data_IF_284666273653
#
_entry.id   IF_284666273653
#
_cell.length_a   1.000
_cell.length_b   1.000
_cell.length_c   1.000
_cell.angle_alpha   90.00
_cell.angle_beta   90.00
_cell.angle_gamma   90.00
#
_symmetry.space_group_name_H-M   'P 1'
#
loop_
_entity.id
_entity.type
_entity.pdbx_description
1 polymer ?
#
# COMPACT_ATOMS: atom_id res chain seq x y z
N UNK A 1 32.48 37.00 -33.46
CA UNK A 1 32.93 35.98 -32.55
C UNK A 1 32.21 35.71 -31.10
N UNK A 2 31.43 36.95 -31.33
CA UNK A 2 30.63 36.63 -30.32
C UNK A 2 29.10 36.28 -30.09
N UNK A 3 28.71 36.08 -31.43
CA UNK A 3 27.21 35.12 -31.74
C UNK A 3 27.66 33.97 -31.44
N UNK A 4 28.57 33.26 -31.92
CA UNK A 4 29.06 32.19 -31.87
C UNK A 4 29.44 31.43 -30.52
N UNK A 5 29.95 32.14 -29.76
CA UNK A 5 29.94 31.90 -28.15
C UNK A 5 28.01 31.48 -27.63
N UNK A 6 27.63 32.87 -28.25
CA UNK A 6 26.16 32.75 -27.25
C UNK A 6 25.43 31.53 -27.62
N UNK A 7 25.36 30.83 -28.65
CA UNK A 7 24.73 30.34 -29.32
C UNK A 7 25.27 28.08 -28.67
N UNK A 8 26.49 28.31 -28.18
CA UNK A 8 26.91 27.28 -27.88
C UNK A 8 26.50 27.17 -25.97
N UNK A 9 26.37 28.73 -25.80
CA UNK A 9 25.96 28.22 -24.16
C UNK A 9 24.41 28.45 -24.56
N UNK A 10 24.02 28.63 -24.96
CA UNK A 10 22.42 28.60 -25.15
C UNK A 10 21.76 26.93 -25.61
N UNK A 11 22.87 26.16 -26.37
CA UNK A 11 22.55 24.68 -26.56
C UNK A 11 22.65 23.75 -25.44
N UNK A 12 23.98 24.38 -24.45
CA UNK A 12 24.53 23.80 -23.32
C UNK A 12 23.43 23.76 -22.17
N UNK A 13 23.11 25.38 -22.00
CA UNK A 13 21.95 25.45 -21.01
C UNK A 13 20.37 24.18 -21.29
N UNK A 14 19.77 24.37 -22.84
CA UNK A 14 19.02 24.41 -23.02
C UNK A 14 19.33 22.15 -22.73
N UNK A 15 20.16 21.67 -23.19
CA UNK A 15 20.46 20.16 -22.47
C UNK A 15 20.37 20.06 -20.77
N UNK A 16 20.65 20.63 -20.06
CA UNK A 16 20.41 20.58 -19.09
C UNK A 16 19.01 20.85 -18.61
N UNK A 17 18.33 21.29 -19.12
CA UNK A 17 16.73 21.15 -18.87
C UNK A 17 15.85 20.19 -18.94
N UNK A 18 16.40 19.16 -19.89
CA UNK A 18 15.85 17.91 -20.20
C UNK A 18 16.11 16.99 -19.18
N UNK A 19 17.33 16.98 -18.12
CA UNK A 19 16.92 16.07 -17.47
C UNK A 19 16.32 16.12 -15.89
N UNK A 20 14.99 16.05 -16.72
CA UNK A 20 13.95 15.93 -15.70
C UNK A 20 13.86 14.64 -14.73
N UNK A 21 14.08 14.48 -13.90
CA UNK A 21 14.73 13.35 -13.10
C UNK A 21 12.79 12.69 -13.11
N UNK A 22 12.83 11.22 -13.90
CA UNK A 22 12.20 10.73 -13.84
C UNK A 22 11.71 9.67 -12.72
N UNK A 23 10.91 10.57 -11.57
CA UNK A 23 10.51 9.95 -10.39
C UNK A 23 9.90 8.86 -10.71
N UNK A 24 10.25 7.63 -11.09
CA UNK A 24 9.40 6.14 -10.69
C UNK A 24 9.38 5.57 -9.49
N UNK A 25 7.91 5.69 -9.70
CA UNK A 25 7.78 4.60 -8.65
C UNK A 25 7.96 3.29 -8.55
N UNK A 26 8.89 3.39 -8.54
CA UNK A 26 9.35 1.25 -8.82
C UNK A 26 8.44 0.64 -7.80
N UNK A 27 7.66 1.13 -6.78
CA UNK A 27 7.02 0.05 -5.96
C UNK A 27 6.11 -0.47 -6.56
N UNK A 28 5.48 0.17 -7.89
CA UNK A 28 4.02 0.32 -8.62
C UNK A 28 4.21 -0.29 -9.36
N UNK A 29 5.13 -0.37 -10.11
CA UNK A 29 5.57 -0.79 -11.44
C UNK A 29 6.52 -2.41 -11.50
N UNK A 30 6.97 -2.33 -10.04
CA UNK A 30 8.03 -3.62 -9.92
C UNK A 30 7.87 -4.00 -8.55
N UNK A 31 6.41 -4.61 -8.22
CA UNK A 31 6.19 -5.10 -6.89
C UNK A 31 7.44 -6.05 -6.69
N UNK A 32 7.98 -5.64 -4.86
CA UNK A 32 9.31 -6.06 -4.05
C UNK A 32 9.35 -7.10 -4.97
N UNK A 33 10.44 -7.86 -5.33
CA UNK A 33 10.59 -9.56 -5.47
C UNK A 33 10.74 -10.31 -4.75
N UNK A 34 10.93 -10.13 -3.94
CA UNK A 34 10.67 -11.27 -2.78
C UNK A 34 9.39 -10.69 -1.59
N UNK A 35 8.33 -10.25 -1.91
CA UNK A 35 7.25 -10.29 -1.47
C UNK A 35 6.60 -12.14 -1.61
N UNK A 36 6.81 -13.01 -0.44
CA UNK A 36 5.94 -14.19 -0.59
C UNK A 36 4.78 -14.28 -0.10
N UNK A 37 4.27 -14.62 -0.27
CA UNK A 37 2.80 -15.36 -0.57
C UNK A 37 2.33 -16.46 -0.03
N UNK A 38 3.22 -17.15 -0.24
CA UNK A 38 2.58 -18.78 -0.01
C UNK A 38 2.41 -19.45 1.93
N UNK A 39 1.45 -20.06 1.80
CA UNK A 39 1.31 -20.63 3.47
C UNK A 39 1.03 -18.84 4.37
N UNK A 40 0.05 -18.03 4.00
CA UNK A 40 0.26 -17.09 5.29
C UNK A 40 -0.42 -17.40 6.06
N UNK A 41 0.19 -17.32 7.34
CA UNK A 41 -0.14 -17.25 8.89
C UNK A 41 -1.19 -15.83 9.25
N UNK A 42 -1.91 -16.04 9.50
CA UNK A 42 -3.08 -15.17 10.22
C UNK A 42 -1.54 -14.33 11.54
N UNK A 43 -1.01 -15.08 12.38
CA UNK A 43 -0.27 -14.68 13.78
C UNK A 43 0.87 -14.02 12.71
N UNK A 44 1.87 -14.72 12.28
CA UNK A 44 3.40 -14.19 11.74
C UNK A 44 2.68 -13.27 10.45
N UNK A 45 2.26 -13.58 9.99
CA UNK A 45 2.05 -12.63 8.31
C UNK A 45 1.09 -11.48 8.16
N UNK A 46 0.23 -11.74 9.00
CA UNK A 46 -1.12 -10.58 8.57
C UNK A 46 -1.49 -10.01 10.02
N UNK A 47 -1.38 -10.32 11.38
CA UNK A 47 -1.72 -9.60 12.79
C UNK A 47 -0.78 -8.31 12.32
N UNK A 48 0.80 -8.98 12.47
CA UNK A 48 1.19 -7.51 12.48
C UNK A 48 1.60 -6.63 11.15
N UNK A 49 0.88 -6.72 10.20
CA UNK A 49 0.10 -6.03 9.03
C UNK A 49 -1.05 -5.07 9.70
N UNK A 50 -1.76 -5.75 9.96
CA UNK A 50 -2.85 -4.83 10.75
C UNK A 50 -2.45 -3.83 12.10
N UNK A 51 -1.89 -4.52 13.21
CA UNK A 51 -1.48 -3.75 13.94
C UNK A 51 -0.03 -2.65 13.28
N UNK A 52 0.48 -2.50 12.61
CA UNK A 52 0.84 -1.26 11.88
C UNK A 52 0.24 -0.29 11.65
N UNK A 53 -0.49 -0.73 10.64
CA UNK A 53 -1.66 0.18 10.11
C UNK A 53 -2.81 0.85 10.27
N UNK A 54 -3.72 -0.24 11.16
CA UNK A 54 -4.82 0.16 11.67
C UNK A 54 -5.04 -0.21 12.98
N UNK A 55 -4.46 -0.74 14.40
CA UNK A 55 -4.99 -0.87 15.41
C UNK A 55 -4.87 0.89 16.12
N UNK A 56 -4.46 1.59 15.52
CA UNK A 56 -3.89 2.78 16.08
C UNK A 56 -5.41 3.55 16.20
N UNK A 57 -6.42 3.25 15.17
CA UNK A 57 -7.75 3.59 15.34
C UNK A 57 -8.46 2.62 15.14
N UNK A 58 -8.52 1.16 15.05
CA UNK A 58 -8.86 -0.02 15.30
C UNK A 58 -8.92 -1.09 16.11
N UNK A 59 -8.27 -0.87 17.25
CA UNK A 59 -8.35 -1.46 18.19
C UNK A 59 -9.36 -1.69 18.96
N UNK A 60 -9.86 -2.73 20.19
CA UNK A 60 -10.66 -2.66 21.39
C UNK A 60 -10.96 -1.61 21.37
N UNK A 61 -10.13 -0.25 22.04
CA UNK A 61 -9.93 0.47 22.48
C UNK A 61 -10.40 2.04 22.08
N UNK A 62 -9.99 1.97 20.87
CA UNK A 62 -10.16 3.22 20.11
C UNK A 62 -11.37 3.32 19.42
N UNK A 63 -11.55 1.62 18.88
CA UNK A 63 -12.97 1.25 18.19
C UNK A 63 -13.48 2.52 17.30
N UNK A 64 -12.67 3.43 16.77
CA UNK A 64 -13.27 4.42 15.59
C UNK A 64 -13.85 3.87 14.43
N UNK A 65 -15.03 4.64 14.41
CA UNK A 65 -16.31 4.40 13.64
C UNK A 65 -17.16 2.99 13.76
N UNK A 66 -17.06 2.21 14.85
CA UNK A 66 -17.29 1.03 15.59
C UNK A 66 -16.69 0.06 14.83
N UNK A 67 -15.64 -0.01 14.25
CA UNK A 67 -14.80 -0.73 13.90
C UNK A 67 -13.78 -1.10 14.63
N UNK A 68 -13.51 -2.59 14.87
CA UNK A 68 -12.40 -3.42 15.60
C UNK A 68 -11.57 -4.39 14.62
N UNK A 69 -10.64 -4.43 14.38
CA UNK A 69 -10.36 -5.30 13.93
C UNK A 69 -8.62 -5.85 14.94
N UNK A 70 -8.59 -5.49 15.79
CA UNK A 70 -8.21 -6.91 16.78
C UNK A 70 -8.44 -7.87 17.22
N UNK A 71 -7.06 -9.09 16.59
CA UNK A 71 -8.15 -10.23 16.74
C UNK A 71 -8.50 -10.58 15.84
N UNK A 72 -7.95 -12.22 15.23
CA UNK A 72 -8.84 -12.72 14.22
C UNK A 72 -10.43 -12.94 13.46
N UNK A 73 -11.30 -12.88 15.08
CA UNK A 73 -12.19 -13.34 15.16
C UNK A 73 -13.40 -11.94 14.43
N UNK A 74 -12.60 -10.47 15.48
CA UNK A 74 -12.90 -9.41 14.53
C UNK A 74 -13.00 -9.30 13.10
N UNK A 75 -11.53 -9.42 12.66
CA UNK A 75 -11.22 -9.40 11.11
C UNK A 75 -11.93 -9.78 10.29
N UNK A 76 -12.52 -11.14 10.29
CA UNK A 76 -12.72 -12.02 9.45
C UNK A 76 -14.39 -11.70 9.09
N UNK A 77 -14.82 -10.78 9.83
CA UNK A 77 -16.19 -10.17 9.69
C UNK A 77 -15.98 -9.00 8.24
N UNK A 78 -15.15 -8.93 8.21
CA UNK A 78 -14.40 -7.63 7.25
C UNK A 78 -14.02 -8.38 6.37
N UNK A 79 -13.52 -9.45 6.43
CA UNK A 79 -13.08 -10.73 5.11
C UNK A 79 -14.40 -10.62 4.47
N UNK A 80 -15.78 -11.23 5.20
CA UNK A 80 -16.28 -11.93 4.67
C UNK A 80 -17.44 -10.80 3.75
N UNK A 81 -17.18 -9.63 4.35
CA UNK A 81 -17.87 -8.79 4.05
C UNK A 81 -17.50 -7.82 2.55
N UNK A 82 -16.30 -8.32 2.55
CA UNK A 82 -15.37 -7.35 1.60
C UNK A 82 -14.63 -6.34 1.98
N UNK A 83 -15.34 -5.80 3.01
CA UNK A 83 -15.42 -4.14 3.65
C UNK A 83 -13.59 -4.21 3.54
N UNK A 84 -13.14 -4.65 4.10
CA UNK A 84 -11.57 -5.51 4.10
C UNK A 84 -10.67 -4.87 3.33
N UNK A 85 -10.69 -5.71 1.72
CA UNK A 85 -10.09 -5.63 0.59
C UNK A 85 -10.70 -4.33 -0.05
N UNK A 86 -12.15 -3.98 0.00
CA UNK A 86 -12.29 -2.79 -0.61
C UNK A 86 -11.78 -1.32 0.07
N UNK A 87 -11.85 -1.09 1.33
CA UNK A 87 -10.94 -0.43 1.93
C UNK A 87 -9.51 0.17 1.80
N UNK A 88 -8.35 -1.23 1.58
CA UNK A 88 -6.67 -0.97 1.82
C UNK A 88 -6.37 -0.57 0.55
N UNK A 89 -7.07 -1.36 -0.21
CA UNK A 89 -7.45 -0.93 -2.07
C UNK A 89 -8.04 0.48 -2.12
N UNK A 90 -8.39 1.27 -1.55
CA UNK A 90 -9.14 2.54 -1.98
C UNK A 90 -10.33 2.13 -3.26
N UNK A 91 -10.39 0.89 -3.01
CA UNK A 91 -11.90 0.93 -3.96
C UNK A 91 -12.89 1.68 -4.09
N UNK A 92 -13.66 2.01 -4.80
CA UNK A 92 -15.09 2.74 -5.13
C UNK A 92 -16.49 2.16 -4.56
N UNK A 93 -16.88 2.46 -3.71
CA UNK A 93 -17.89 2.44 -2.20
C UNK A 93 -17.55 1.93 -1.44
N UNK A 94 -16.15 2.13 -1.09
CA UNK A 94 -15.60 1.58 -0.04
C UNK A 94 -14.98 3.11 0.63
N UNK A 95 -14.69 2.90 2.22
CA UNK A 95 -13.91 3.74 2.95
C UNK A 95 -12.41 3.63 2.72
N UNK A 96 -11.88 4.72 2.29
CA UNK A 96 -10.34 4.52 1.72
C UNK A 96 -9.64 3.75 3.13
N UNK A 97 -8.85 3.45 3.28
CA UNK A 97 -7.92 2.74 4.76
C UNK A 97 -6.57 2.53 4.18
N UNK A 98 -5.28 3.08 4.61
CA UNK A 98 -5.89 3.89 5.80
C UNK A 98 -6.07 5.84 5.36
N UNK A 99 -7.02 6.05 6.71
CA UNK A 99 -7.38 7.25 6.53
C UNK A 99 -6.88 8.24 6.25
N UNK A 100 -6.81 9.13 4.58
CA UNK A 100 -6.33 10.28 4.38
C UNK A 100 -4.72 10.04 3.80
N UNK A 101 -4.31 8.88 4.12
CA UNK A 101 -3.15 8.34 3.42
C UNK A 101 -3.34 7.68 1.93
N UNK A 102 -2.19 7.11 1.42
CA UNK A 102 -2.03 6.19 0.28
C UNK A 102 -2.27 4.27 0.86
N UNK A 103 -2.82 3.92 -0.35
CA UNK A 103 -3.10 2.58 0.04
C UNK A 103 -1.99 1.94 0.71
N UNK A 104 -2.43 0.61 1.30
CA UNK A 104 -1.05 0.08 2.13
C UNK A 104 -0.31 -0.67 0.86
N UNK A 105 1.48 -1.08 0.94
CA UNK A 105 2.21 -1.28 0.18
C UNK A 105 1.75 -2.42 -0.84
N UNK A 106 2.17 -2.54 -2.19
CA UNK A 106 1.53 -3.52 -2.94
C UNK A 106 1.54 -5.41 -2.22
N UNK A 107 2.84 -5.43 -1.25
CA UNK A 107 2.85 -6.80 -1.15
C UNK A 107 2.19 -6.96 0.24
N UNK A 108 1.78 -6.03 1.40
CA UNK A 108 1.24 -5.88 2.18
C UNK A 108 -0.01 -6.61 1.71
N UNK A 109 -0.78 -5.78 0.78
CA UNK A 109 -2.33 -5.96 0.12
C UNK A 109 -1.90 -7.44 -0.58
N UNK A 110 -0.89 -7.87 -1.49
CA UNK A 110 -0.94 -9.71 -1.60
C UNK A 110 -0.57 -10.09 -0.70
N UNK A 111 -0.03 -10.27 0.69
CA UNK A 111 -0.02 -11.05 1.37
C UNK A 111 -1.71 -11.24 2.42
N UNK A 112 -2.52 -10.08 2.73
CA UNK A 112 -3.54 -10.28 3.06
C UNK A 112 -4.78 -10.93 1.85
N UNK A 113 -4.25 -10.23 0.35
CA UNK A 113 -5.30 -11.31 -0.57
C UNK A 113 -5.26 -12.36 -0.56
N UNK A 114 -3.82 -13.27 -0.39
CA UNK A 114 -3.42 -14.33 -0.48
C UNK A 114 -4.50 -15.45 0.76
N UNK A 115 -4.16 -14.42 1.86
CA UNK A 115 -4.56 -15.22 3.11
C UNK A 115 -5.95 -15.49 3.60
N UNK A 116 -6.64 -14.69 2.64
CA UNK A 116 -7.86 -14.43 2.10
C UNK A 116 -8.03 -15.98 1.22
N UNK A 117 -7.68 -16.19 0.28
CA UNK A 117 -7.63 -17.07 -0.61
C UNK A 117 -7.72 -18.42 -0.16
N UNK A 118 -6.67 -18.27 0.97
CA UNK A 118 -5.99 -19.47 1.14
C UNK A 118 -7.12 -19.94 2.10
N UNK A 119 -8.64 -19.25 2.90
CA UNK A 119 -9.16 -19.31 3.42
C UNK A 119 -9.45 -18.91 4.64
N UNK A 120 -8.16 -17.67 4.86
CA UNK A 120 -8.38 -16.84 5.97
C UNK A 120 -7.95 -16.94 7.37
N UNK A 121 -7.37 -18.49 7.64
CA UNK A 121 -7.05 -19.42 8.60
C UNK A 121 -6.64 -18.60 10.04
N UNK A 122 -6.60 -19.32 11.22
CA UNK A 122 -6.59 -18.53 12.30
C UNK A 122 -5.19 -19.68 12.84
N UNK A 123 -4.33 -19.29 12.29
CA UNK A 123 -2.61 -20.18 12.13
C UNK A 123 -1.46 -19.34 12.67
#
# INVERSE_FOLDING_TARGET
>A
MMERQITKYSLAVLAIVFTSCYYDVAEVLYPPTNCVTDNMSYATDIAPILQINCYVCHNEAANNGNVTLEGHANVINYVNSGQLMGAIKHQSGFSAMPQNSTPLGSCEISKIEQWIVQGAQNN
#
